data_IF_936076769639
#
_entry.id   IF_936076769639
#
_cell.length_a   1.000
_cell.length_b   1.000
_cell.length_c   1.000
_cell.angle_alpha   90.00
_cell.angle_beta   90.00
_cell.angle_gamma   90.00
#
_symmetry.space_group_name_H-M   'P 1'
#
loop_
_entity.id
_entity.type
_entity.pdbx_description
1 polymer ?
#
# COMPACT_ATOMS: atom_id res chain seq x y z
N UNK A 1 8.87 -2.31 17.47
CA UNK A 1 9.44 -3.06 16.17
C UNK A 1 10.55 -2.85 15.42
N UNK A 2 11.12 -3.63 15.30
CA UNK A 2 12.23 -2.83 14.04
C UNK A 2 11.91 -3.56 13.13
N UNK A 3 11.92 -2.51 11.82
CA UNK A 3 11.89 -3.33 10.27
C UNK A 3 12.69 -3.78 9.81
N UNK A 4 13.35 -4.87 9.70
CA UNK A 4 14.20 -5.21 9.29
C UNK A 4 14.65 -5.11 7.83
N UNK A 5 15.45 -4.15 7.40
CA UNK A 5 15.33 -3.87 5.33
C UNK A 5 17.12 -4.55 5.47
N UNK A 6 17.64 -4.24 4.40
CA UNK A 6 18.82 -4.28 4.11
C UNK A 6 19.46 -3.40 5.36
N UNK A 7 20.21 -3.75 6.18
CA UNK A 7 20.94 -3.18 7.10
C UNK A 7 20.98 -1.45 7.52
N UNK A 8 20.11 -0.53 6.31
CA UNK A 8 20.35 1.03 5.86
C UNK A 8 19.22 1.44 5.31
N UNK A 9 18.42 0.29 5.15
CA UNK A 9 17.12 1.14 4.30
C UNK A 9 16.30 2.15 5.45
N UNK A 10 15.96 3.47 4.57
CA UNK A 10 15.69 4.08 5.53
C UNK A 10 13.75 4.22 4.91
N UNK A 11 12.97 5.07 5.94
CA UNK A 11 11.69 4.46 5.32
C UNK A 11 11.28 6.24 4.89
N UNK A 12 10.62 6.21 3.41
CA UNK A 12 10.49 7.05 2.69
C UNK A 12 8.75 7.41 2.90
N UNK A 13 8.22 6.46 3.11
CA UNK A 13 6.61 7.11 3.21
C UNK A 13 5.73 6.13 3.48
N UNK A 14 4.82 6.83 4.84
CA UNK A 14 4.08 5.83 5.41
C UNK A 14 2.77 6.41 4.95
N UNK A 15 1.80 5.25 4.57
CA UNK A 15 0.18 5.42 4.40
C UNK A 15 -0.56 4.68 5.05
N UNK A 16 -1.44 5.46 5.78
CA UNK A 16 -2.40 5.10 6.83
C UNK A 16 -3.72 5.08 5.73
N UNK A 17 -4.57 4.46 6.06
CA UNK A 17 -5.77 4.02 5.42
C UNK A 17 -6.96 5.49 6.63
N UNK A 18 -7.75 5.82 5.60
CA UNK A 18 -8.51 6.91 6.53
C UNK A 18 -9.40 6.58 8.06
N UNK A 19 -9.40 5.20 7.93
CA UNK A 19 -10.10 4.48 9.34
C UNK A 19 -9.12 3.75 10.20
N UNK A 20 -7.39 3.88 9.79
CA UNK A 20 -6.45 3.50 10.43
C UNK A 20 -5.81 2.04 10.47
N UNK A 21 -6.79 1.42 10.66
CA UNK A 21 -6.55 0.02 10.96
C UNK A 21 -5.46 -0.68 9.04
N UNK A 22 -4.90 -0.25 8.01
CA UNK A 22 -4.26 -0.34 7.21
C UNK A 22 -3.37 0.64 7.26
N UNK A 23 -2.05 0.14 7.14
CA UNK A 23 -0.35 1.05 7.00
C UNK A 23 0.10 -0.02 5.85
N UNK A 24 0.62 1.64 4.64
CA UNK A 24 1.51 0.64 3.81
C UNK A 24 2.73 1.59 4.19
N UNK A 25 3.79 1.14 4.07
CA UNK A 25 5.14 1.56 4.36
C UNK A 25 6.11 1.27 3.04
N UNK A 26 6.83 2.37 2.76
CA UNK A 26 7.67 2.33 1.82
C UNK A 26 8.89 2.70 2.10
N UNK A 27 10.18 1.95 1.37
CA UNK A 27 11.53 2.72 1.55
C UNK A 27 11.87 3.32 0.70
N UNK A 28 13.14 4.04 1.14
CA UNK A 28 14.25 4.46 -0.20
C UNK A 28 14.26 4.27 -1.70
N UNK A 29 14.28 2.74 -0.88
CA UNK A 29 14.97 1.10 -1.87
C UNK A 29 13.72 0.36 -2.46
N UNK A 30 12.51 0.71 -2.37
CA UNK A 30 11.04 0.18 -3.08
C UNK A 30 11.18 -1.21 -2.23
N UNK A 31 11.64 -1.17 -1.20
CA UNK A 31 10.92 -2.52 -0.33
C UNK A 31 9.42 -1.74 0.42
N UNK A 32 8.50 -2.63 0.40
CA UNK A 32 7.32 -2.54 1.13
C UNK A 32 6.87 -2.86 1.65
N UNK A 33 6.14 -2.58 2.85
CA UNK A 33 5.63 -3.12 4.00
C UNK A 33 4.42 -2.80 4.31
N UNK A 34 3.38 -4.00 4.65
CA UNK A 34 2.37 -4.09 5.08
C UNK A 34 1.48 -4.01 6.61
N UNK A 35 1.09 -3.22 7.08
CA UNK A 35 0.99 -3.44 9.14
C UNK A 35 -0.90 -3.52 8.60
N UNK A 36 -1.14 -4.45 9.28
CA UNK A 36 -2.38 -4.32 9.35
C UNK A 36 -2.78 -3.86 10.92
N UNK A 37 -3.69 -2.69 11.43
CA UNK A 37 -3.24 -2.05 12.84
C UNK A 37 -4.10 -2.51 13.40
N UNK A 38 -5.17 -3.27 13.32
CA UNK A 38 -6.06 -4.17 14.56
C UNK A 38 -5.40 -5.13 14.94
N UNK A 39 -5.51 -4.78 16.68
CA UNK A 39 -5.17 -5.69 17.62
C UNK A 39 -5.06 -7.48 16.82
N UNK A 40 -4.27 -8.33 16.79
CA UNK A 40 -4.88 -9.79 16.81
C UNK A 40 -5.55 -10.03 17.90
N UNK A 41 -6.61 -10.33 17.96
CA UNK A 41 -7.32 -11.00 19.89
C UNK A 41 -7.04 -12.30 19.69
N UNK A 42 -6.42 -13.15 19.07
CA UNK A 42 -5.46 -13.77 19.45
C UNK A 42 -3.96 -14.40 19.42
N UNK A 43 -4.01 -13.29 19.53
CA UNK A 43 -2.02 -12.93 19.55
C UNK A 43 -1.40 -12.99 21.56
N UNK A 44 -0.93 -13.02 21.82
CA UNK A 44 -0.76 -13.10 23.04
C UNK A 44 0.15 -12.16 23.17
N UNK A 45 0.41 -12.02 22.42
CA UNK A 45 1.68 -10.56 22.50
C UNK A 45 0.81 -9.51 21.31
N UNK A 46 0.83 -8.05 22.07
CA UNK A 46 -0.03 -7.03 21.28
C UNK A 46 1.04 -6.66 19.61
N UNK A 47 1.56 -7.47 19.59
CA UNK A 47 2.66 -7.27 18.59
C UNK A 47 2.31 -6.75 16.92
N UNK A 48 1.88 -5.59 16.83
CA UNK A 48 1.81 -5.06 15.23
C UNK A 48 2.86 -5.51 14.73
N UNK A 49 2.77 -6.81 13.48
CA UNK A 49 3.93 -7.58 12.66
C UNK A 49 3.92 -6.53 10.96
N UNK A 50 4.56 -5.93 11.23
CA UNK A 50 4.92 -5.63 9.89
C UNK A 50 5.44 -6.90 8.31
N UNK A 51 4.26 -7.08 7.59
CA UNK A 51 4.72 -7.77 6.64
C UNK A 51 5.01 -7.03 5.05
N UNK A 52 6.53 -8.02 4.40
CA UNK A 52 6.99 -7.36 3.09
C UNK A 52 6.05 -7.97 2.16
N UNK A 53 5.75 -6.86 1.57
CA UNK A 53 4.61 -6.98 0.25
C UNK A 53 6.03 -7.53 -0.84
N UNK A 54 6.41 -8.48 -1.14
CA UNK A 54 7.17 -8.88 -2.14
C UNK A 54 6.73 -8.81 -3.70
N UNK A 55 5.54 -8.69 -3.69
CA UNK A 55 4.66 -7.99 -5.78
C UNK A 55 5.17 -7.00 -5.28
N UNK A 56 5.59 -6.00 -4.62
CA UNK A 56 5.57 -4.23 -5.03
C UNK A 56 6.98 -3.99 -4.65
N UNK A 57 8.10 -5.32 -4.58
CA UNK A 57 9.41 -4.88 -4.60
C UNK A 57 9.66 -4.08 -5.96
N UNK A 58 10.57 -3.14 -5.43
CA UNK A 58 11.47 -1.87 -6.12
C UNK A 58 10.32 -1.24 -6.83
N UNK A 59 9.26 -1.30 -5.92
CA UNK A 59 8.12 0.24 -6.37
C UNK A 59 8.31 0.90 -5.28
N UNK A 60 8.48 2.16 -5.60
CA UNK A 60 9.02 3.18 -4.76
C UNK A 60 7.53 4.07 -4.89
N UNK A 61 6.32 3.61 -4.18
CA UNK A 61 4.94 4.26 -3.76
C UNK A 61 5.07 5.71 -3.15
N UNK A 62 4.62 6.55 -3.97
CA UNK A 62 4.46 8.11 -3.90
C UNK A 62 3.23 8.22 -3.34
N UNK A 63 2.09 7.77 -3.79
CA UNK A 63 0.55 7.87 -3.11
C UNK A 63 -0.41 6.57 -2.96
N UNK A 64 -1.44 7.13 -2.29
CA UNK A 64 -2.40 5.68 -2.05
C UNK A 64 -4.05 6.16 -2.08
N UNK A 65 -4.16 5.34 -2.98
CA UNK A 65 -6.02 6.20 -3.07
C UNK A 65 -6.42 4.55 -2.76
N UNK A 66 -7.16 5.27 -0.99
CA UNK A 66 -7.64 3.76 -0.15
C UNK A 66 -9.54 4.19 -0.83
N UNK A 67 -9.97 3.32 -1.04
CA UNK A 67 -11.06 3.34 -1.51
C UNK A 67 -11.45 1.70 -1.34
N UNK A 68 -13.21 1.91 -0.35
CA UNK A 68 -13.68 0.65 0.19
C UNK A 68 -14.61 0.21 -0.44
N UNK A 69 -13.95 -0.30 -2.25
CA UNK A 69 -14.95 -0.65 -3.22
C UNK A 69 -15.97 -2.40 -2.49
N UNK A 70 -16.92 -1.92 -2.59
CA UNK A 70 -17.40 -3.08 -2.46
C UNK A 70 -17.05 -4.49 -1.32
N UNK A 71 -17.05 -3.91 -0.41
CA UNK A 71 -16.81 -4.37 0.78
C UNK A 71 -17.34 -4.20 1.85
N UNK A 72 -18.16 -5.34 2.55
CA UNK A 72 -18.47 -4.64 4.06
C UNK A 72 -17.38 -3.92 5.07
N UNK A 73 -17.88 -3.55 6.31
CA UNK A 73 -17.02 -2.92 7.32
C UNK A 73 -15.88 -4.31 7.77
N UNK A 74 -16.59 -5.40 7.90
CA UNK A 74 -16.01 -6.56 8.17
C UNK A 74 -14.86 -7.48 7.36
N UNK A 75 -15.39 -7.07 6.27
CA UNK A 75 -14.23 -7.23 4.85
C UNK A 75 -12.82 -6.10 5.00
N UNK A 76 -13.07 -4.59 5.10
CA UNK A 76 -12.34 -3.78 5.30
C UNK A 76 -11.30 -3.99 6.44
N UNK A 77 -11.84 -4.79 7.47
CA UNK A 77 -10.82 -4.68 8.62
C UNK A 77 -10.07 -5.96 8.39
N UNK A 78 -10.12 -6.62 7.55
CA UNK A 78 -9.10 -8.08 7.79
C UNK A 78 -7.87 -7.77 6.32
N UNK A 79 -8.25 -6.65 5.08
CA UNK A 79 -8.10 -6.80 4.16
C UNK A 79 -8.25 -5.03 3.43
N UNK A 80 -7.45 -4.28 2.53
CA UNK A 80 -7.71 -2.81 1.99
C UNK A 80 -8.52 -2.90 1.06
N UNK A 81 -9.03 -3.84 0.54
CA UNK A 81 -10.00 -4.39 -0.48
C UNK A 81 -8.79 -3.43 -2.20
N UNK A 82 -9.06 -3.73 -3.08
CA UNK A 82 -8.50 -2.30 -4.00
C UNK A 82 -8.31 -1.46 -3.79
N UNK A 83 -7.21 -1.10 -3.62
CA UNK A 83 -6.09 0.23 -3.58
C UNK A 83 -5.13 0.67 -4.58
N UNK A 84 -5.50 1.58 -5.04
CA UNK A 84 -4.17 2.32 -6.18
C UNK A 84 -3.43 2.91 -5.55
N UNK A 85 -2.01 2.62 -6.05
CA UNK A 85 -0.71 3.21 -5.83
C UNK A 85 -0.30 4.30 -7.15
N UNK A 86 0.02 5.23 -6.46
CA UNK A 86 0.54 6.22 -7.93
C UNK A 86 1.88 5.62 -7.32
N UNK A 87 3.00 5.89 -8.21
CA UNK A 87 4.77 5.66 -8.06
C UNK A 87 5.36 6.61 -8.46
N UNK A 88 6.70 6.50 -8.24
CA UNK A 88 7.41 7.70 -8.45
C UNK A 88 8.01 7.83 -9.83
N UNK A 89 7.75 6.84 -10.71
CA UNK A 89 7.81 6.70 -12.01
C UNK A 89 6.68 6.99 -13.25
N UNK A 90 5.79 7.22 -12.29
CA UNK A 90 4.38 7.90 -13.26
C UNK A 90 3.49 6.68 -13.39
N UNK A 91 3.96 5.56 -12.69
CA UNK A 91 2.62 4.33 -13.02
C UNK A 91 1.34 4.27 -11.79
N UNK A 92 0.19 3.78 -12.55
CA UNK A 92 -0.88 3.50 -11.83
C UNK A 92 -0.95 1.96 -11.39
N UNK A 93 -0.58 1.38 -10.13
CA UNK A 93 -0.63 0.33 -10.04
C UNK A 93 -2.14 -0.44 -9.12
N UNK A 94 -2.97 -0.78 -9.14
CA UNK A 94 -3.86 -1.43 -8.61
C UNK A 94 -2.97 -2.92 -7.74
N UNK A 95 -3.62 -2.99 -6.16
CA UNK A 95 -3.19 -3.80 -5.59
C UNK A 95 -4.17 -4.26 -4.46
N UNK A 96 -4.14 -5.23 -3.72
CA UNK A 96 -4.82 -5.64 -2.41
C UNK A 96 -4.25 -6.32 -1.41
N UNK A 97 -3.90 -5.42 -0.33
CA UNK A 97 -3.31 -6.06 1.62
C UNK A 97 -3.95 -6.28 1.70
N UNK A 98 -3.25 -7.71 1.88
CA UNK A 98 -3.87 -8.81 2.83
C UNK A 98 -2.98 -9.29 4.18
N UNK A 99 -2.97 -10.30 5.24
CA UNK A 99 -2.28 -10.83 6.30
C UNK A 99 -1.01 -11.17 5.98
N UNK A 100 -0.96 -11.18 4.54
CA UNK A 100 0.72 -11.94 4.48
C UNK A 100 1.57 -10.83 3.07
N UNK A 101 0.69 -9.71 3.09
CA UNK A 101 1.72 -8.75 2.71
C UNK A 101 0.44 -8.16 1.48
N UNK A 102 1.37 -7.50 -0.11
CA UNK A 102 0.21 -7.51 -1.36
C UNK A 102 0.63 -8.83 -1.97
N UNK A 103 -0.87 -8.71 -2.46
CA UNK A 103 -1.58 -10.14 -3.36
C UNK A 103 -1.71 -9.66 -4.67
N UNK A 104 -1.79 -8.97 -5.45
CA UNK A 104 -1.62 -8.65 -6.41
C UNK A 104 -0.72 -7.52 -6.91
N UNK A 105 -0.19 -7.34 -7.83
CA UNK A 105 0.78 -5.87 -8.31
C UNK A 105 0.09 -5.85 -9.74
N UNK A 106 -0.69 -4.94 -10.46
CA UNK A 106 -1.58 -4.80 -11.74
C UNK A 106 -1.27 -3.18 -12.47
N UNK A 107 -0.38 -2.98 -13.16
CA UNK A 107 -0.16 -2.16 -13.74
C UNK A 107 -1.24 -1.65 -14.63
N UNK A 108 -2.21 -0.16 -14.13
CA UNK A 108 -3.52 0.00 -14.86
C UNK A 108 -3.38 0.73 -16.20
N UNK A 109 -2.04 1.60 -15.64
CA UNK A 109 -1.75 3.02 -16.15
C UNK A 109 -0.24 3.46 -15.98
N UNK A 110 0.13 3.76 -17.17
CA UNK A 110 1.02 4.34 -17.31
C UNK A 110 1.63 5.50 -17.91
N UNK A 111 2.00 7.01 -17.21
CA UNK A 111 1.78 8.50 -17.71
C UNK A 111 3.31 8.23 -18.87
N UNK A 112 4.51 7.74 -18.59
CA UNK A 112 5.77 7.59 -19.11
C UNK A 112 5.04 7.30 -20.69
N UNK A 113 4.33 6.66 -20.95
CA UNK A 113 4.15 6.65 -22.60
C UNK A 113 3.65 7.61 -23.12
N UNK A 114 3.11 8.29 -22.49
CA UNK A 114 2.72 9.58 -23.20
C UNK A 114 3.67 10.94 -22.91
N UNK A 115 3.76 11.00 -21.57
CA UNK A 115 4.53 12.33 -20.78
C UNK A 115 6.02 12.70 -21.51
N UNK A 116 6.45 11.56 -21.74
CA UNK A 116 8.06 11.18 -21.56
C UNK A 116 8.80 11.77 -20.71
N UNK A 117 7.99 12.09 -19.52
CA UNK A 117 8.67 13.11 -18.16
C UNK A 117 8.51 12.30 -16.82
N UNK A 118 8.15 11.46 -17.13
CA UNK A 118 7.65 9.76 -15.58
C UNK A 118 8.03 10.56 -14.29
N UNK A 119 7.26 11.43 -14.36
CA UNK A 119 6.96 12.45 -13.18
C UNK A 119 6.35 11.43 -12.57
N UNK A 120 6.43 11.49 -10.91
CA UNK A 120 5.63 11.03 -9.33
C UNK A 120 4.62 11.46 -9.53
N UNK A 121 3.70 10.33 -9.10
CA UNK A 121 2.30 10.37 -8.73
C UNK A 121 1.88 10.85 -7.61
N UNK A 122 1.94 12.51 -6.84
CA UNK A 122 2.36 12.73 -5.83
C UNK A 122 1.03 12.98 -5.03
N UNK A 123 -0.27 12.65 -5.75
CA UNK A 123 -1.56 12.33 -5.30
C UNK A 123 -2.93 11.58 -5.81
N UNK A 124 -3.37 11.07 -4.98
CA UNK A 124 -4.86 10.00 -5.62
C UNK A 124 -5.55 10.23 -4.44
N UNK A 125 -6.47 10.17 -5.07
CA UNK A 125 -7.70 10.48 -4.49
C UNK A 125 -8.79 9.47 -5.10
N UNK A 126 -9.84 8.30 -4.39
CA UNK A 126 -10.41 7.43 -5.59
C UNK A 126 -11.95 7.42 -4.21
N UNK A 127 -13.10 7.96 -5.55
CA UNK A 127 -14.44 7.88 -5.08
C UNK A 127 -15.23 6.82 -6.06
N UNK A 128 -16.36 6.49 -5.15
CA UNK A 128 -17.32 5.64 -5.81
C UNK A 128 -18.24 6.45 -6.90
N UNK A 129 -18.15 6.24 -8.07
CA UNK A 129 -18.79 6.90 -8.95
C UNK A 129 -20.25 6.51 -8.05
N UNK A 130 -21.26 7.30 -8.12
CA UNK A 130 -22.98 7.22 -7.99
C UNK A 130 -22.97 6.33 -9.07
N UNK A 131 -24.04 5.25 -8.46
CA UNK A 131 -24.94 4.41 -9.04
C UNK A 131 -25.76 4.95 -9.10
#
# INVERSE_FOLDING_TARGET
YEITGKVDDEVRRVFLCPAGVHCLLSTVHGENFYINCKDDPNSKSATIKAKRCDKLKGIEVESVGWGKFNQTNADYEQNSGSILLGTATGQFVDTRLEKDGAKLCKVLYDLREKANDGKAITGLEVEKFPT
#
